data_IF_134117407620
#
_entry.id   IF_134117407620
#
_cell.length_a   1.000
_cell.length_b   1.000
_cell.length_c   1.000
_cell.angle_alpha   90.00
_cell.angle_beta   90.00
_cell.angle_gamma   90.00
#
_symmetry.space_group_name_H-M   'P 1'
#
loop_
_entity.id
_entity.type
_entity.pdbx_description
1 polymer ?
#
# COMPACT_ATOMS: atom_id res chain seq x y z
N UNK A 1 -5.62 -7.91 12.02
CA UNK A 1 -6.01 -5.95 10.95
C UNK A 1 -6.33 -5.20 11.86
N UNK A 2 -5.43 -4.32 11.82
CA UNK A 2 -4.99 -2.71 12.55
C UNK A 2 -5.40 -1.79 11.44
N UNK A 3 -6.67 -0.61 11.36
CA UNK A 3 -7.10 0.04 10.72
C UNK A 3 -6.48 1.45 11.56
N UNK A 4 -5.61 2.53 10.79
CA UNK A 4 -5.29 3.61 11.07
C UNK A 4 -5.60 4.57 10.62
N UNK A 5 -6.03 5.85 10.86
CA UNK A 5 -6.94 6.95 9.95
C UNK A 5 -5.51 8.19 9.93
N UNK A 6 -5.28 8.10 8.85
CA UNK A 6 -4.09 9.25 8.43
C UNK A 6 -4.73 10.76 8.76
N UNK A 7 -4.29 11.54 9.35
CA UNK A 7 -4.75 12.60 9.95
C UNK A 7 -4.50 14.05 9.42
N UNK A 8 -3.50 13.83 8.47
CA UNK A 8 -2.49 15.02 7.98
C UNK A 8 -1.41 14.61 6.44
N UNK A 9 -0.81 15.53 5.91
CA UNK A 9 -0.17 15.07 4.95
C UNK A 9 1.41 14.43 5.56
N UNK A 10 1.59 13.32 5.32
CA UNK A 10 3.22 12.77 5.28
C UNK A 10 2.71 11.88 6.55
N UNK A 11 1.40 11.59 7.43
CA UNK A 11 1.27 10.63 8.34
C UNK A 11 1.19 9.19 8.16
N UNK A 12 0.92 9.31 6.73
CA UNK A 12 0.77 7.50 6.06
C UNK A 12 2.22 7.04 5.73
N UNK A 13 3.42 8.13 5.53
CA UNK A 13 4.75 7.77 5.12
C UNK A 13 5.67 7.87 6.05
N UNK A 14 4.95 8.50 7.76
CA UNK A 14 5.66 8.38 8.75
C UNK A 14 5.17 6.78 9.59
N UNK A 15 4.21 6.12 9.76
CA UNK A 15 3.46 5.08 10.00
C UNK A 15 4.02 4.19 9.03
N UNK A 16 4.41 4.40 7.48
CA UNK A 16 5.04 3.28 6.95
C UNK A 16 6.56 2.73 7.06
N UNK A 17 7.29 4.07 7.30
CA UNK A 17 8.60 3.98 8.15
C UNK A 17 8.53 3.64 9.33
N UNK A 18 8.10 3.28 10.23
CA UNK A 18 7.66 2.75 11.44
C UNK A 18 7.10 1.55 12.12
N UNK A 19 6.39 0.99 11.07
CA UNK A 19 5.79 0.17 11.66
C UNK A 19 6.46 -1.26 11.55
N UNK A 20 6.29 -2.07 12.24
CA UNK A 20 6.94 -3.52 12.27
C UNK A 20 6.31 -4.49 11.67
N UNK A 21 7.12 -4.87 10.76
CA UNK A 21 6.46 -5.73 9.77
C UNK A 21 6.25 -7.58 10.34
N UNK A 22 6.64 -7.53 11.68
CA UNK A 22 6.70 -8.50 12.13
C UNK A 22 4.94 -8.87 12.84
N UNK A 23 4.58 -7.77 12.85
CA UNK A 23 3.20 -7.31 13.47
C UNK A 23 2.15 -7.19 11.97
N UNK A 24 2.76 -7.63 11.11
CA UNK A 24 1.87 -7.30 9.66
C UNK A 24 2.19 -8.54 9.09
N UNK A 25 2.61 -9.58 8.63
CA UNK A 25 3.04 -10.58 7.67
C UNK A 25 2.49 -10.43 6.49
N UNK A 26 0.97 -10.49 6.64
CA UNK A 26 0.04 -10.28 5.23
C UNK A 26 -0.25 -9.14 4.43
N UNK A 27 0.47 -8.30 5.17
CA UNK A 27 0.88 -6.92 3.87
C UNK A 27 0.28 -5.55 4.56
N UNK A 28 0.27 -4.63 3.75
CA UNK A 28 -0.40 -3.36 3.81
C UNK A 28 -1.36 -2.46 2.84
N UNK A 29 -2.55 -2.12 3.33
CA UNK A 29 -3.95 -2.04 2.45
C UNK A 29 -3.65 -0.34 2.57
N UNK A 30 -3.64 0.69 2.04
CA UNK A 30 -4.09 1.67 1.43
C UNK A 30 -5.03 1.79 0.95
N UNK A 31 -5.85 2.63 1.22
CA UNK A 31 -7.24 3.48 1.18
C UNK A 31 -7.38 4.61 1.10
N UNK A 32 -7.95 5.25 -0.49
CA UNK A 32 -7.46 6.58 -0.19
C UNK A 32 -7.18 7.03 -1.80
N UNK A 33 -6.90 7.97 -2.13
CA UNK A 33 -6.39 8.63 -3.79
C UNK A 33 -4.75 8.13 -3.97
N UNK A 34 -4.07 8.72 -4.67
CA UNK A 34 -2.60 7.85 -5.11
C UNK A 34 -1.52 9.13 -4.35
N UNK A 35 -2.34 9.75 -3.32
CA UNK A 35 -1.13 10.24 -2.33
C UNK A 35 -0.70 9.68 -1.12
N UNK A 36 -2.06 9.21 -1.05
CA UNK A 36 -1.83 8.04 0.16
C UNK A 36 -0.63 6.44 -0.07
N UNK A 37 -0.72 6.23 -1.42
CA UNK A 37 -0.23 5.70 -2.14
C UNK A 37 1.39 5.92 -2.23
N UNK A 38 1.52 7.18 -2.32
CA UNK A 38 3.00 7.62 -2.74
C UNK A 38 3.78 7.74 -1.26
N UNK A 39 2.67 8.33 0.12
CA UNK A 39 2.70 8.47 1.43
C UNK A 39 3.71 6.94 1.62
N UNK A 40 2.96 5.93 1.43
CA UNK A 40 2.99 4.70 1.88
C UNK A 40 4.33 4.22 1.27
N UNK A 41 4.39 4.40 0.30
CA UNK A 41 5.75 3.45 -1.04
C UNK A 41 6.88 4.72 -0.26
N UNK A 42 7.35 5.56 -0.14
CA UNK A 42 7.99 6.74 0.00
C UNK A 42 8.05 6.22 1.57
N UNK A 43 7.55 5.96 2.40
CA UNK A 43 7.37 5.61 3.76
C UNK A 43 8.80 4.11 3.52
N UNK A 44 8.00 2.98 3.12
CA UNK A 44 8.61 1.98 3.05
C UNK A 44 10.14 1.96 2.40
N UNK A 45 10.02 2.70 1.22
CA UNK A 45 11.51 3.07 0.60
C UNK A 45 12.56 3.98 1.42
N UNK A 46 12.24 4.31 2.56
CA UNK A 46 13.17 5.30 3.40
C UNK A 46 13.44 4.14 4.64
N UNK A 47 13.08 3.49 4.87
CA UNK A 47 13.73 2.61 5.95
C UNK A 47 14.88 2.24 5.28
N UNK A 48 15.59 1.32 6.65
CA UNK A 48 17.15 0.94 6.58
C UNK A 48 17.19 -0.29 6.32
N UNK A 49 15.92 -1.25 6.60
CA UNK A 49 15.61 -2.50 5.90
C UNK A 49 14.83 -2.72 4.55
N UNK A 50 14.84 -1.55 3.01
CA UNK A 50 14.09 -1.82 2.29
C UNK A 50 13.96 -3.32 1.66
N UNK A 51 14.89 -4.15 1.83
CA UNK A 51 14.76 -5.27 1.42
C UNK A 51 13.67 -6.32 1.36
N UNK A 52 13.10 -5.77 2.91
CA UNK A 52 12.38 -7.00 3.57
C UNK A 52 11.35 -5.98 3.47
N UNK A 53 11.40 -4.57 3.32
CA UNK A 53 9.89 -3.18 2.74
C UNK A 53 9.16 -4.11 1.52
N UNK A 54 10.13 -4.25 0.38
CA UNK A 54 9.87 -4.32 -0.54
C UNK A 54 9.16 -5.96 -0.91
N UNK A 55 9.48 -6.33 -0.20
CA UNK A 55 8.88 -7.92 -0.07
C UNK A 55 7.11 -7.98 0.52
N UNK A 56 7.17 -6.70 1.11
CA UNK A 56 5.68 -6.38 1.71
C UNK A 56 4.44 -6.32 0.76
N UNK A 57 3.20 -7.19 0.87
CA UNK A 57 2.65 -7.08 -0.14
C UNK A 57 1.68 -5.79 0.08
N UNK A 58 1.06 -5.35 -0.75
CA UNK A 58 0.75 -3.64 -1.26
C UNK A 58 -0.97 -3.89 -1.51
N UNK A 59 -1.97 -4.14 -0.79
CA UNK A 59 -3.34 -3.76 -1.27
C UNK A 59 -3.64 -2.08 -1.51
N UNK A 60 -3.97 -1.48 -2.71
CA UNK A 60 -4.93 -0.02 -2.91
C UNK A 60 -6.50 -0.66 -2.94
N UNK A 61 -7.35 0.11 -2.24
CA UNK A 61 -8.16 0.43 -2.13
C UNK A 61 -8.94 2.21 -2.59
N UNK A 62 -9.26 2.51 -4.40
CA UNK A 62 -9.17 3.84 -4.60
C UNK A 62 -10.60 4.07 -4.02
N UNK A 63 -10.59 5.07 -2.94
CA UNK A 63 -11.14 6.49 -2.63
C UNK A 63 -10.65 7.62 -2.59
N UNK A 64 -10.26 8.12 -3.41
CA UNK A 64 -9.55 9.47 -3.68
C UNK A 64 -10.46 9.86 -4.96
N UNK A 65 -10.64 10.99 -5.26
CA UNK A 65 -11.28 12.12 -6.70
C UNK A 65 -10.56 11.73 -7.85
N UNK A 66 -9.24 11.64 -7.67
CA UNK A 66 -8.29 11.33 -8.50
C UNK A 66 -7.13 9.78 -8.26
N UNK A 67 -7.67 8.71 -9.40
CA UNK A 67 -7.21 7.63 -8.66
C UNK A 67 -6.41 6.88 -10.31
N UNK A 68 -5.52 7.59 -10.77
CA UNK A 68 -4.78 7.80 -11.93
C UNK A 68 -3.59 6.78 -11.94
N UNK A 69 -3.36 6.74 -10.39
CA UNK A 69 -2.18 6.04 -10.15
C UNK A 69 -2.94 4.52 -9.92
N UNK A 70 -3.81 4.25 -9.09
CA UNK A 70 -4.27 3.16 -8.70
C UNK A 70 -4.72 2.69 -10.38
N UNK A 71 -5.46 3.14 -11.06
CA UNK A 71 -5.88 2.59 -12.57
C UNK A 71 -5.48 2.47 -13.03
N UNK A 72 -3.84 2.66 -13.33
CA UNK A 72 -2.80 2.04 -13.85
C UNK A 72 -2.41 1.04 -13.42
N UNK A 73 -2.10 0.86 -12.01
CA UNK A 73 -1.95 -0.45 -10.99
C UNK A 73 -2.46 -1.81 -11.42
N UNK A 74 -3.92 -0.82 -10.91
CA UNK A 74 -4.76 -2.13 -10.38
C UNK A 74 -5.85 -2.67 -11.39
N UNK A 75 -5.88 -1.57 -12.49
CA UNK A 75 -7.01 -1.61 -13.72
C UNK A 75 -8.52 -1.29 -12.52
N UNK A 76 -8.46 -1.38 -11.80
CA UNK A 76 -10.23 -0.91 -10.90
C UNK A 76 -10.34 0.42 -10.87
N UNK A 77 -11.10 0.51 -10.98
CA UNK A 77 -12.09 2.06 -10.50
C UNK A 77 -13.22 1.90 -9.15
N UNK A 78 -13.67 0.96 -8.84
CA UNK A 78 -14.45 0.69 -8.06
C UNK A 78 -13.65 0.07 -6.50
N UNK A 79 -13.81 1.25 -5.38
CA UNK A 79 -13.48 0.33 -4.08
C UNK A 79 -13.71 -1.09 -3.99
N UNK A 80 -15.24 -1.67 -4.33
CA UNK A 80 -15.52 -2.70 -3.76
C UNK A 80 -15.09 -3.91 -4.56
N UNK A 81 -14.93 -3.88 -5.64
CA UNK A 81 -13.86 -4.98 -6.74
C UNK A 81 -12.01 -5.00 -6.05
N UNK A 82 -12.02 -3.69 -5.50
CA UNK A 82 -10.63 -3.46 -5.51
C UNK A 82 -10.04 -4.13 -3.82
N UNK A 83 -11.43 -4.29 -2.92
CA UNK A 83 -11.64 -4.69 -1.69
C UNK A 83 -11.73 -6.12 -2.00
N UNK A 84 -12.34 -6.94 -2.81
CA UNK A 84 -12.76 -8.19 -3.51
C UNK A 84 -11.55 -8.80 -4.12
N UNK A 85 -10.28 -7.93 -4.82
CA UNK A 85 -9.11 -8.91 -6.13
C UNK A 85 -8.35 -8.74 -4.40
N UNK A 86 -7.63 -7.85 -3.20
CA UNK A 86 -7.18 -7.86 -2.65
C UNK A 86 -7.53 -9.10 -1.54
N UNK A 87 -9.15 -9.44 -1.50
CA UNK A 87 -9.06 -10.79 -0.39
C UNK A 87 -9.23 -12.31 -1.20
N UNK A 88 -9.09 -11.49 -2.52
CA UNK A 88 -8.99 -12.75 -3.49
C UNK A 88 -7.53 -13.70 -3.78
N UNK A 89 -6.32 -12.30 -3.03
CA UNK A 89 -5.00 -13.07 -3.38
C UNK A 89 -4.41 -12.98 -4.71
N UNK A 90 -4.52 -11.31 -5.37
CA UNK A 90 -4.04 -10.54 -6.24
C UNK A 90 -3.34 -9.92 -5.41
N UNK A 91 -2.31 -9.87 -4.29
CA UNK A 91 -1.67 -8.92 -4.16
C UNK A 91 -0.70 -8.76 -5.23
N UNK A 92 -0.46 -7.48 -5.78
CA UNK A 92 0.78 -7.35 -6.29
C UNK A 92 1.77 -7.36 -5.85
N UNK A 93 2.59 -8.49 -5.69
CA UNK A 93 4.26 -7.97 -5.75
C UNK A 93 4.71 -7.25 -7.17
N UNK A 94 5.24 -6.64 -6.17
CA UNK A 94 6.20 -5.66 -7.93
C UNK A 94 7.82 -6.65 -8.37
N UNK A 95 7.42 -6.77 -9.16
CA UNK A 95 8.49 -8.02 -9.97
C UNK A 95 9.39 -8.12 -9.46
N UNK A 96 9.93 -9.62 -9.04
CA UNK A 96 10.78 -10.45 -8.50
C UNK A 96 12.28 -9.96 -8.81
N UNK A 97 12.55 -9.12 -7.76
CA UNK A 97 14.11 -8.57 -7.66
C UNK A 97 15.35 -9.33 -7.11
N UNK A 98 14.43 -10.74 -7.71
CA UNK A 98 15.89 -11.99 -7.83
C UNK A 98 16.35 -12.73 -9.22
N UNK A 99 16.73 -11.54 -9.83
CA UNK A 99 17.51 -12.09 -10.63
C UNK A 99 18.88 -11.25 -10.62
#
# INVERSE_FOLDING_TARGET
MEVVKTTSAGHAKKLASTVDFSTCPDGIICVGGDGIVNEVLNGLLNRDNQKEAISIPIGIIPAGSDNSLVWTVLGVRDPVSAAIAIVKVTLLCYPDCTK
#
